data_IF_489808349583
#
_entry.id   IF_489808349583
#
_cell.length_a   1.000
_cell.length_b   1.000
_cell.length_c   1.000
_cell.angle_alpha   90.00
_cell.angle_beta   90.00
_cell.angle_gamma   90.00
#
_symmetry.space_group_name_H-M   'P 1'
#
loop_
_entity.id
_entity.type
_entity.pdbx_description
1 polymer ?
#
# COMPACT_ATOMS: atom_id res chain seq x y z
N UNK A 1 7.86 -0.08 -12.88
CA UNK A 1 6.46 -0.57 -13.50
C UNK A 1 6.29 -1.42 -12.23
N UNK A 2 6.15 -0.54 -11.06
CA UNK A 2 5.85 -1.20 -9.50
C UNK A 2 4.92 -1.07 -8.86
N UNK A 3 3.99 0.02 -9.52
CA UNK A 3 2.53 0.01 -8.85
C UNK A 3 1.99 -0.93 -8.23
N UNK A 4 1.55 -0.81 -7.46
CA UNK A 4 0.56 -2.14 -6.46
C UNK A 4 1.44 -2.81 -6.10
N UNK A 5 2.97 -2.93 -5.89
CA UNK A 5 4.30 -3.72 -5.07
C UNK A 5 3.97 -3.35 -3.44
N UNK A 6 3.88 -3.96 -3.08
CA UNK A 6 3.99 -4.06 -1.72
C UNK A 6 5.24 -3.42 -0.66
N UNK A 7 5.24 -2.12 0.23
CA UNK A 7 6.65 -2.22 0.83
C UNK A 7 6.51 -2.79 2.58
N UNK A 8 7.59 -3.41 2.84
CA UNK A 8 7.01 -4.94 3.84
C UNK A 8 8.77 -4.27 4.47
N UNK A 9 7.75 -3.48 6.24
CA UNK A 9 9.13 -3.39 6.78
C UNK A 9 9.04 -4.25 7.80
N UNK A 10 9.76 -5.64 8.67
CA UNK A 10 10.00 -6.49 9.65
C UNK A 10 8.96 -7.65 9.48
N UNK A 11 8.89 -8.14 8.20
CA UNK A 11 7.25 -8.66 7.87
C UNK A 11 5.68 -8.36 7.65
N UNK A 12 5.77 -6.89 8.01
CA UNK A 12 5.03 -6.41 7.63
C UNK A 12 4.82 -5.23 6.51
N UNK A 13 3.44 -5.72 5.86
CA UNK A 13 3.33 -4.68 4.57
C UNK A 13 2.65 -3.23 5.41
N UNK A 14 3.31 -2.37 5.25
CA UNK A 14 3.19 -0.95 5.64
C UNK A 14 2.76 -0.07 4.41
N UNK A 15 3.21 -0.52 3.04
CA UNK A 15 2.67 0.55 2.22
C UNK A 15 2.62 -0.24 0.83
N UNK A 16 2.04 0.28 -0.15
CA UNK A 16 1.67 0.25 -1.65
C UNK A 16 2.29 1.24 -2.56
N UNK A 17 2.84 0.56 -3.44
CA UNK A 17 3.62 1.72 -4.09
C UNK A 17 2.85 2.12 -4.97
N UNK A 18 2.27 3.33 -5.17
CA UNK A 18 1.57 4.20 -6.50
C UNK A 18 1.69 4.73 -7.24
N UNK A 19 3.23 5.90 -7.06
CA UNK A 19 4.45 6.14 -8.14
C UNK A 19 5.45 6.29 -8.42
N UNK A 20 6.29 6.29 -9.16
CA UNK A 20 7.43 7.27 -8.75
C UNK A 20 7.99 8.61 -9.57
N UNK A 21 8.83 8.94 -9.29
CA UNK A 21 9.15 10.41 -10.28
C UNK A 21 10.35 10.33 -10.84
N UNK A 22 10.80 10.36 -11.83
CA UNK A 22 12.01 10.47 -12.66
C UNK A 22 13.25 10.27 -11.82
N UNK A 23 13.04 11.02 -10.68
CA UNK A 23 14.20 11.54 -9.49
C UNK A 23 14.79 10.63 -8.41
N UNK A 24 13.38 9.39 -8.24
CA UNK A 24 13.76 8.23 -7.40
C UNK A 24 12.86 8.40 -6.40
N UNK A 25 12.30 9.53 -6.42
CA UNK A 25 11.08 9.82 -5.27
C UNK A 25 10.43 8.57 -5.72
N UNK A 26 9.60 7.69 -4.50
CA UNK A 26 8.38 6.57 -4.89
C UNK A 26 7.07 7.55 -3.45
N UNK A 27 6.05 7.61 -4.12
CA UNK A 27 5.03 7.74 -3.54
C UNK A 27 4.36 6.76 -3.40
N UNK A 28 3.49 6.14 -1.86
CA UNK A 28 2.91 4.81 -1.71
C UNK A 28 1.83 5.18 -0.52
N UNK A 29 0.88 4.17 -0.93
CA UNK A 29 -0.26 4.15 0.22
C UNK A 29 0.29 3.85 1.24
N UNK A 30 -0.02 4.85 2.68
CA UNK A 30 0.02 4.13 3.69
C UNK A 30 -1.42 2.88 4.26
N UNK A 31 -0.76 1.56 4.48
CA UNK A 31 -1.79 0.47 4.83
C UNK A 31 -2.72 1.13 6.01
N UNK A 32 -2.35 1.63 6.92
CA UNK A 32 -2.91 1.38 8.04
C UNK A 32 -3.89 2.61 8.11
N UNK A 33 -3.54 3.06 7.25
CA UNK A 33 -4.89 4.68 6.84
C UNK A 33 -5.68 4.04 6.29
N UNK A 34 -5.90 2.82 5.66
CA UNK A 34 -6.96 2.11 5.17
C UNK A 34 -7.44 1.32 5.53
N UNK A 35 -7.26 0.69 6.87
CA UNK A 35 -7.07 -0.93 7.55
C UNK A 35 -8.37 -0.75 7.53
N UNK A 36 -9.48 0.09 7.59
CA UNK A 36 -11.00 -0.57 8.56
C UNK A 36 -11.37 -0.59 6.45
N UNK A 37 -10.99 0.25 5.87
CA UNK A 37 -11.82 -0.39 4.67
C UNK A 37 -11.11 -1.61 4.31
N UNK A 38 -9.83 -1.79 4.28
CA UNK A 38 -9.17 -3.02 3.51
C UNK A 38 -9.58 -4.61 4.42
N UNK A 39 -10.01 -4.51 5.52
CA UNK A 39 -10.94 -5.27 6.55
C UNK A 39 -12.11 -5.65 5.98
N UNK A 40 -13.00 -4.95 5.37
CA UNK A 40 -14.75 -4.23 5.16
C UNK A 40 -14.51 -5.34 3.69
N UNK A 41 -13.36 -4.77 3.13
CA UNK A 41 -13.27 -5.69 1.73
C UNK A 41 -12.60 -7.53 1.64
N UNK A 42 -12.26 -7.61 2.71
CA UNK A 42 -11.12 -8.58 2.90
C UNK A 42 -12.33 -9.63 3.60
N UNK A 43 -13.51 -8.95 4.53
CA UNK A 43 -14.88 -9.71 4.95
C UNK A 43 -16.21 -9.61 3.48
N UNK A 44 -15.78 -8.95 2.71
CA UNK A 44 -17.15 -9.36 1.70
C UNK A 44 -17.94 -8.19 2.00
N UNK A 45 -17.70 -7.35 2.93
CA UNK A 45 -18.78 -5.98 3.25
C UNK A 45 -18.72 -5.02 2.44
N UNK A 46 -18.09 -4.90 1.29
CA UNK A 46 -18.26 -4.16 0.19
C UNK A 46 -18.40 -4.47 -1.37
#
# INVERSE_FOLDING_TARGET
GDSGGLIVCNGFAVGIVSTGTEFGQVTFFHIARYMDHIKKAINGEI
#
